data_IF_300107243893
#
_entry.id   IF_300107243893
#
_cell.length_a   1.000
_cell.length_b   1.000
_cell.length_c   1.000
_cell.angle_alpha   90.00
_cell.angle_beta   90.00
_cell.angle_gamma   90.00
#
_symmetry.space_group_name_H-M   'P 1'
#
loop_
_entity.id
_entity.type
_entity.pdbx_description
1 polymer ?
#
# COMPACT_ATOMS: atom_id res chain seq x y z
N UNK A 1 37.04 -19.28 39.78
CA UNK A 1 36.64 -20.12 38.34
C UNK A 1 35.69 -18.85 38.13
N UNK A 2 35.76 -18.22 36.59
CA UNK A 2 35.03 -17.12 36.63
C UNK A 2 33.81 -18.16 35.52
N UNK A 3 32.86 -17.70 35.84
CA UNK A 3 31.69 -18.89 34.82
C UNK A 3 31.43 -18.43 33.60
N UNK A 4 31.69 -19.66 32.50
CA UNK A 4 31.92 -18.69 31.33
C UNK A 4 30.94 -18.15 30.53
N UNK A 5 31.39 -16.63 30.11
CA UNK A 5 30.68 -15.66 29.32
C UNK A 5 29.69 -16.54 28.25
N UNK A 6 28.43 -16.72 28.69
CA UNK A 6 27.32 -17.13 28.04
C UNK A 6 26.99 -16.00 26.75
N UNK A 7 27.27 -16.40 25.50
CA UNK A 7 27.06 -14.95 24.73
C UNK A 7 25.72 -14.50 24.66
N UNK A 8 25.06 -13.55 24.71
CA UNK A 8 23.69 -13.55 24.08
C UNK A 8 23.32 -13.71 23.13
N UNK A 9 22.83 -15.26 22.61
CA UNK A 9 22.64 -16.38 21.66
C UNK A 9 21.32 -15.28 20.92
N UNK A 10 20.40 -14.78 21.52
CA UNK A 10 19.02 -14.20 21.10
C UNK A 10 19.23 -13.08 20.41
N UNK A 11 20.42 -12.38 20.67
CA UNK A 11 20.51 -11.03 20.25
C UNK A 11 21.42 -10.72 19.12
N UNK A 12 22.38 -12.20 18.83
CA UNK A 12 23.20 -12.31 18.04
C UNK A 12 21.97 -13.04 16.39
N UNK A 13 21.32 -13.55 16.80
CA UNK A 13 20.48 -14.26 15.95
C UNK A 13 19.50 -13.33 15.29
N UNK A 14 19.30 -12.49 16.57
CA UNK A 14 18.45 -11.22 15.89
C UNK A 14 19.32 -9.89 15.05
N UNK A 15 20.47 -9.86 15.14
CA UNK A 15 21.54 -9.16 14.49
C UNK A 15 21.47 -9.75 13.01
N UNK A 16 21.78 -11.08 13.08
CA UNK A 16 21.80 -11.80 11.91
C UNK A 16 20.51 -11.78 10.79
N UNK A 17 19.83 -12.06 11.88
CA UNK A 17 18.36 -12.34 10.53
C UNK A 17 17.91 -10.62 10.34
N UNK A 18 18.52 -9.38 10.97
CA UNK A 18 18.17 -7.97 10.43
C UNK A 18 18.62 -7.71 9.42
N UNK A 19 20.52 -8.51 9.25
CA UNK A 19 21.42 -8.23 8.06
C UNK A 19 21.02 -8.45 7.14
N UNK A 20 20.24 -10.30 7.11
CA UNK A 20 19.73 -11.27 6.28
C UNK A 20 18.28 -10.51 5.46
N UNK A 21 17.71 -9.94 6.47
CA UNK A 21 16.59 -9.19 5.52
C UNK A 21 16.87 -8.10 5.13
N UNK A 22 17.81 -7.22 5.72
CA UNK A 22 18.05 -6.22 4.36
C UNK A 22 18.42 -6.40 3.11
N UNK A 23 19.30 -7.05 3.34
CA UNK A 23 20.46 -8.43 1.85
C UNK A 23 19.06 -8.86 0.76
N UNK A 24 18.31 -9.58 1.35
CA UNK A 24 16.97 -9.90 0.69
C UNK A 24 16.17 -9.31 0.24
N UNK A 25 15.73 -7.64 0.51
CA UNK A 25 14.95 -6.82 0.25
C UNK A 25 15.70 -5.72 -0.71
N UNK A 26 16.62 -5.60 -0.38
CA UNK A 26 17.22 -5.00 -1.44
C UNK A 26 17.86 -5.30 -2.88
N UNK A 27 18.59 -6.73 -2.78
CA UNK A 27 18.96 -7.19 -3.75
C UNK A 27 17.27 -7.58 -4.72
N UNK A 28 17.69 -7.01 -6.04
CA UNK A 28 16.42 -7.14 -6.93
C UNK A 28 16.03 -8.69 -7.23
N UNK A 29 17.22 -10.08 -7.35
CA UNK A 29 17.06 -11.23 -7.98
C UNK A 29 16.76 -11.69 -6.61
N UNK A 30 16.96 -11.51 -5.03
CA UNK A 30 16.72 -12.13 -4.21
C UNK A 30 14.90 -11.11 -3.48
N UNK A 31 14.87 -9.98 -4.11
CA UNK A 31 13.54 -9.52 -4.05
C UNK A 31 12.16 -10.45 -4.26
N UNK A 32 12.17 -11.21 -5.40
CA UNK A 32 11.35 -11.80 -5.93
C UNK A 32 10.94 -13.10 -4.99
N UNK A 33 11.71 -13.27 -4.14
CA UNK A 33 11.95 -15.09 -3.34
C UNK A 33 10.79 -14.99 -2.40
N UNK A 34 9.77 -16.44 -1.97
CA UNK A 34 9.16 -15.80 -0.99
C UNK A 34 10.03 -15.72 0.10
N UNK A 35 11.39 -15.97 0.08
CA UNK A 35 12.14 -15.90 1.12
C UNK A 35 12.27 -14.11 1.71
N UNK A 36 11.80 -13.30 1.50
CA UNK A 36 11.45 -12.15 1.31
C UNK A 36 10.69 -11.98 2.39
N UNK A 37 9.43 -12.72 2.16
CA UNK A 37 8.56 -12.55 2.84
C UNK A 37 8.51 -12.97 4.21
N UNK A 38 8.92 -14.23 4.44
CA UNK A 38 9.55 -15.19 5.48
C UNK A 38 10.52 -14.28 6.43
N UNK A 39 11.39 -13.42 5.84
CA UNK A 39 12.14 -13.02 6.56
C UNK A 39 11.30 -11.71 6.91
N UNK A 40 11.00 -11.19 6.19
CA UNK A 40 9.86 -9.51 6.76
C UNK A 40 8.80 -9.66 7.54
N UNK A 41 8.26 -10.86 7.64
CA UNK A 41 7.07 -11.14 8.46
C UNK A 41 7.95 -10.72 10.23
N UNK A 42 8.36 -11.88 10.62
CA UNK A 42 9.26 -11.58 11.63
C UNK A 42 9.95 -9.97 12.25
N UNK A 43 10.35 -9.80 10.94
CA UNK A 43 10.98 -8.31 11.48
C UNK A 43 10.14 -7.10 11.15
N UNK A 44 8.80 -6.79 11.05
CA UNK A 44 8.20 -6.38 11.37
C UNK A 44 6.91 -6.48 12.81
N UNK A 45 6.36 -8.18 13.20
CA UNK A 45 5.70 -8.20 14.10
C UNK A 45 6.25 -8.62 15.69
N UNK A 46 7.96 -8.75 15.32
CA UNK A 46 8.41 -9.08 16.72
C UNK A 46 9.18 -8.41 17.14
N UNK A 47 10.48 -8.48 16.07
CA UNK A 47 12.11 -8.41 16.16
C UNK A 47 12.26 -6.96 16.60
N UNK A 48 11.71 -6.28 16.33
CA UNK A 48 11.90 -4.59 16.81
C UNK A 48 11.34 -4.03 18.53
N UNK A 49 10.10 -4.87 18.74
CA UNK A 49 9.24 -4.81 19.95
C UNK A 49 10.37 -6.36 20.60
N UNK A 50 10.76 -7.05 20.82
CA UNK A 50 11.50 -8.28 21.30
C UNK A 50 13.12 -7.33 22.00
N UNK A 51 13.75 -6.56 20.70
CA UNK A 51 15.01 -6.28 20.83
C UNK A 51 14.81 -5.05 22.18
N UNK A 52 13.44 -3.78 21.63
CA UNK A 52 13.07 -3.33 22.92
C UNK A 52 12.90 -3.45 24.27
N UNK A 53 12.44 -4.77 24.42
CA UNK A 53 11.76 -5.70 25.50
C UNK A 53 13.12 -5.71 25.71
N UNK A 54 14.33 -6.27 25.76
CA UNK A 54 15.22 -6.65 25.87
C UNK A 54 16.37 -5.54 26.16
N UNK A 55 16.27 -4.33 25.49
CA UNK A 55 17.15 -3.60 25.92
C UNK A 55 16.13 -2.63 27.43
N UNK A 56 14.53 -3.09 27.34
CA UNK A 56 14.35 -2.30 28.75
C UNK A 56 14.34 -2.94 29.67
N UNK A 57 14.29 -4.46 29.62
CA UNK A 57 14.19 -5.93 30.88
C UNK A 57 15.22 -6.63 30.38
N UNK A 58 16.58 -5.96 31.18
CA UNK A 58 17.47 -6.99 30.46
C UNK A 58 17.83 -8.10 31.75
N UNK A 59 17.06 -8.13 32.80
CA UNK A 59 17.90 -8.83 33.85
C UNK A 59 16.42 -10.02 33.26
N UNK A 60 16.80 -11.35 34.03
CA UNK A 60 16.08 -13.07 33.76
C UNK A 60 14.85 -12.16 34.62
N UNK A 61 14.73 -11.63 35.57
CA UNK A 61 13.51 -11.82 36.60
C UNK A 61 12.56 -10.53 36.51
N UNK A 62 13.06 -9.86 35.25
CA UNK A 62 12.32 -8.78 34.95
C UNK A 62 10.91 -8.83 34.03
N UNK A 63 10.95 -10.05 33.24
CA UNK A 63 9.96 -10.68 32.92
C UNK A 63 9.67 -12.36 32.81
N UNK A 64 8.26 -13.05 32.85
CA UNK A 64 8.51 -14.14 32.32
C UNK A 64 8.44 -14.31 30.97
N UNK A 65 9.19 -15.57 30.23
CA UNK A 65 9.10 -16.07 29.22
C UNK A 65 8.30 -15.58 28.16
N UNK A 66 6.93 -16.13 28.40
CA UNK A 66 5.49 -15.53 27.89
C UNK A 66 5.27 -14.44 27.92
N UNK A 67 5.83 -13.40 29.24
CA UNK A 67 5.50 -12.41 29.05
C UNK A 67 6.10 -11.53 28.40
N UNK A 68 7.51 -12.01 28.25
CA UNK A 68 8.61 -11.29 27.20
C UNK A 68 8.15 -11.02 25.61
N UNK A 69 7.82 -12.75 25.58
CA UNK A 69 7.08 -12.65 24.11
C UNK A 69 5.60 -11.39 23.56
N UNK A 70 4.89 -11.91 24.77
CA UNK A 70 3.57 -10.72 24.38
C UNK A 70 4.06 -9.35 24.59
N UNK A 71 4.59 -8.94 25.26
CA UNK A 71 5.19 -8.00 25.41
C UNK A 71 5.44 -7.61 23.85
N UNK A 72 6.73 -8.26 23.21
CA UNK A 72 7.39 -7.99 21.92
C UNK A 72 6.44 -7.93 21.18
N UNK A 73 5.14 -8.83 21.06
CA UNK A 73 4.36 -8.29 19.91
C UNK A 73 4.25 -6.73 19.91
N UNK A 74 3.60 -6.64 21.07
CA UNK A 74 3.00 -5.65 21.68
C UNK A 74 3.80 -4.10 21.24
N UNK A 75 4.93 -4.35 22.08
CA UNK A 75 5.90 -3.29 21.62
C UNK A 75 5.90 -2.91 19.49
N UNK A 76 6.05 -4.12 19.04
CA UNK A 76 6.08 -4.10 17.63
C UNK A 76 5.07 -3.18 17.02
N UNK A 77 3.68 -3.84 17.63
CA UNK A 77 2.58 -2.93 16.98
C UNK A 77 2.81 -1.63 17.45
N UNK A 78 3.01 -1.45 18.48
CA UNK A 78 3.43 -0.06 18.80
C UNK A 78 4.19 0.68 17.84
N UNK A 79 5.09 0.23 17.68
CA UNK A 79 6.45 1.54 17.45
C UNK A 79 6.48 1.50 15.66
N UNK A 80 6.32 -0.23 15.03
CA UNK A 80 6.46 0.32 13.77
C UNK A 80 5.31 0.65 12.80
N UNK A 81 4.10 1.01 13.24
CA UNK A 81 3.43 1.89 12.62
C UNK A 81 3.17 3.43 12.89
N UNK A 82 4.12 3.79 14.37
CA UNK A 82 4.55 5.28 14.78
C UNK A 82 5.93 5.33 13.72
N UNK A 83 6.53 4.48 13.56
CA UNK A 83 7.85 4.94 12.56
C UNK A 83 7.63 5.00 11.36
N UNK A 84 6.64 4.13 10.96
CA UNK A 84 5.97 4.23 8.87
C UNK A 84 5.54 5.71 9.05
N UNK A 85 4.14 6.40 10.28
CA UNK A 85 3.67 7.37 10.11
C UNK A 85 4.92 8.55 9.91
N UNK A 86 5.79 8.51 11.46
CA UNK A 86 7.04 9.70 11.30
C UNK A 86 7.75 9.47 9.99
N UNK A 87 8.17 8.34 9.03
CA UNK A 87 8.50 8.60 7.80
C UNK A 87 7.27 9.08 6.50
N UNK A 88 6.34 8.68 6.75
CA UNK A 88 5.21 9.53 6.04
C UNK A 88 5.76 10.95 5.82
N UNK A 89 5.78 11.28 7.34
CA UNK A 89 5.88 12.91 7.25
C UNK A 89 7.45 13.62 6.02
N UNK A 90 8.43 12.45 6.11
CA UNK A 90 9.77 13.13 5.56
C UNK A 90 9.85 12.37 4.30
N UNK A 91 9.88 11.17 3.74
CA UNK A 91 9.80 10.35 2.81
C UNK A 91 8.97 9.66 1.96
N UNK A 92 7.39 9.96 2.76
CA UNK A 92 6.77 9.20 1.78
C UNK A 92 6.31 7.38 2.80
N UNK A 93 5.38 6.96 2.68
CA UNK A 93 5.25 5.29 2.34
C UNK A 93 5.96 4.84 1.51
N UNK A 94 6.99 4.69 1.78
CA UNK A 94 8.08 3.83 0.66
C UNK A 94 8.69 2.89 1.43
N UNK A 95 8.69 1.25 0.64
CA UNK A 95 9.00 0.11 1.15
C UNK A 95 10.58 0.65 1.92
N UNK A 96 11.53 1.13 1.10
CA UNK A 96 13.03 1.58 1.32
C UNK A 96 13.41 2.00 2.33
N UNK A 97 12.68 3.50 2.49
CA UNK A 97 12.68 4.07 4.05
C UNK A 97 12.53 3.24 5.33
N UNK A 98 11.04 2.58 5.44
CA UNK A 98 11.09 1.77 6.32
C UNK A 98 11.36 0.75 6.83
N UNK A 99 11.97 0.11 5.79
CA UNK A 99 13.36 -0.91 5.90
C UNK A 99 14.68 -0.62 6.38
N UNK A 100 15.14 0.23 6.12
CA UNK A 100 16.26 0.92 6.60
C UNK A 100 16.07 1.08 7.94
N UNK A 101 15.13 2.86 8.12
CA UNK A 101 14.72 3.11 9.47
C UNK A 101 14.49 2.14 10.59
N UNK A 102 13.13 0.82 10.54
CA UNK A 102 13.25 0.04 11.35
C UNK A 102 14.14 -0.98 11.50
N UNK A 103 16.00 -1.53 10.47
CA UNK A 103 17.11 -1.88 10.50
C UNK A 103 17.99 -1.06 11.52
N UNK A 104 18.06 0.16 11.35
CA UNK A 104 18.62 0.94 11.92
C UNK A 104 18.82 1.05 13.32
N UNK A 105 16.89 0.99 13.60
CA UNK A 105 16.72 1.50 14.86
C UNK A 105 16.82 -0.14 15.50
N UNK A 106 16.30 -1.24 14.81
CA UNK A 106 16.86 -2.47 15.17
C UNK A 106 18.10 -2.73 16.18
N UNK A 107 18.99 -2.41 15.43
CA UNK A 107 20.62 -2.52 15.21
C UNK A 107 20.90 -1.54 16.27
N UNK A 108 20.59 -0.50 16.29
CA UNK A 108 20.83 -0.09 17.78
C UNK A 108 20.29 -0.22 19.25
N UNK A 109 18.89 -0.57 19.14
CA UNK A 109 18.91 -1.67 20.52
C UNK A 109 19.43 -2.38 20.72
N UNK A 110 19.98 -3.69 19.59
CA UNK A 110 20.81 -4.90 19.97
C UNK A 110 21.88 -4.25 20.85
N UNK A 111 22.57 -2.92 20.21
CA UNK A 111 23.61 -2.58 20.99
C UNK A 111 23.30 -2.14 21.97
N UNK A 112 22.44 -1.52 22.56
CA UNK A 112 22.05 -1.15 23.60
C UNK A 112 21.50 -2.36 24.56
N UNK A 113 20.86 -3.61 24.21
CA UNK A 113 20.41 -4.40 25.38
C UNK A 113 22.06 -5.29 25.60
N UNK A 114 22.80 -5.61 24.60
CA UNK A 114 23.78 -5.91 24.79
C UNK A 114 24.61 -4.86 26.02
N UNK A 115 24.80 -3.99 25.59
CA UNK A 115 25.47 -2.94 26.88
C UNK A 115 24.88 -2.82 28.00
N UNK A 116 23.60 -3.10 28.58
CA UNK A 116 23.01 -2.84 29.20
C UNK A 116 22.96 -4.52 29.78
N UNK A 117 23.52 -5.55 29.45
CA UNK A 117 23.32 -6.92 29.61
C UNK A 117 24.50 -7.45 29.86
N UNK A 118 25.55 -6.48 29.47
CA UNK A 118 27.29 -6.88 29.86
C UNK A 118 26.98 -6.37 31.10
N UNK A 119 26.43 -5.24 31.83
CA UNK A 119 26.59 -4.71 32.98
C UNK A 119 26.14 -5.74 34.17
N UNK A 120 25.46 -6.25 33.71
CA UNK A 120 24.66 -7.11 34.88
C UNK A 120 25.66 -8.31 35.40
N UNK A 121 25.67 -8.97 36.43
CA UNK A 121 26.09 -10.45 36.58
C UNK A 121 25.85 -11.40 36.18
N UNK A 122 26.60 -12.67 35.68
CA UNK A 122 26.05 -13.63 34.80
C UNK A 122 24.97 -14.61 34.87
N UNK A 123 24.68 -14.34 36.65
CA UNK A 123 23.21 -15.32 36.67
C UNK A 123 22.47 -14.19 36.58
N UNK A 124 22.12 -13.23 36.84
CA UNK A 124 20.74 -12.37 36.57
C UNK A 124 20.57 -12.31 34.87
N UNK A 125 21.94 -12.15 34.51
CA UNK A 125 21.82 -12.49 32.56
C UNK A 125 20.53 -13.03 32.18
N UNK A 126 19.61 -12.31 31.20
CA UNK A 126 18.47 -13.24 30.27
C UNK A 126 19.74 -13.77 29.36
N UNK A 127 19.02 -15.70 29.36
CA UNK A 127 19.64 -16.09 28.12
C UNK A 127 18.85 -17.18 27.62
N UNK A 128 17.88 -17.53 26.57
CA UNK A 128 17.27 -18.12 25.65
C UNK A 128 17.66 -19.64 25.72
N UNK A 129 17.39 -20.56 26.84
CA UNK A 129 17.46 -21.67 26.57
C UNK A 129 16.57 -22.36 26.10
N UNK A 130 16.44 -22.52 24.56
CA UNK A 130 15.55 -23.58 23.37
C UNK A 130 15.18 -24.72 24.13
N UNK A 131 15.76 -25.65 24.89
CA UNK A 131 15.88 -26.81 25.60
C UNK A 131 14.12 -26.32 26.62
N UNK A 132 14.46 -25.31 27.30
CA UNK A 132 13.52 -24.69 28.10
C UNK A 132 12.18 -24.59 27.47
N UNK A 133 12.04 -24.14 26.36
CA UNK A 133 11.16 -23.61 25.50
C UNK A 133 10.55 -25.08 25.22
N UNK A 134 10.98 -26.18 24.43
CA UNK A 134 10.84 -27.42 24.01
C UNK A 134 9.79 -27.86 25.31
N UNK A 135 10.37 -27.96 26.42
CA UNK A 135 9.66 -28.55 27.78
C UNK A 135 8.54 -27.87 27.69
N UNK A 136 8.83 -26.27 27.83
CA UNK A 136 6.84 -25.83 28.54
C UNK A 136 6.06 -26.21 27.56
N UNK A 137 6.50 -26.20 26.06
CA UNK A 137 5.54 -26.12 24.71
C UNK A 137 5.05 -27.83 24.98
N UNK A 138 5.89 -28.58 24.93
CA UNK A 138 5.46 -30.37 25.02
C UNK A 138 4.58 -30.28 26.60
N UNK A 139 5.05 -29.64 27.75
CA UNK A 139 4.07 -29.81 28.69
C UNK A 139 2.61 -29.04 29.07
N UNK A 140 2.82 -27.86 28.03
CA UNK A 140 1.55 -26.87 27.99
C UNK A 140 0.26 -28.48 26.91
N UNK A 141 1.24 -28.47 25.72
CA UNK A 141 0.19 -29.14 24.71
C UNK A 141 -0.14 -30.58 25.76
N UNK A 142 0.38 -31.39 26.21
CA UNK A 142 0.29 -32.78 26.93
C UNK A 142 -0.71 -32.30 28.15
N UNK A 143 -0.65 -31.30 28.84
CA UNK A 143 -1.69 -31.28 30.51
C UNK A 143 -2.95 -30.80 29.94
N UNK A 144 -3.80 -31.70 31.08
CA UNK A 144 -5.27 -32.05 30.80
C UNK A 144 -6.04 -30.54 31.06
N UNK A 145 -6.32 -30.73 29.95
CA UNK A 145 -6.95 -28.86 29.45
C UNK A 145 -8.67 -29.06 30.53
N UNK A 146 -9.03 -28.04 30.83
CA UNK A 146 -10.00 -27.47 31.46
C UNK A 146 -11.02 -26.96 30.84
N UNK A 147 -12.18 -26.68 31.26
CA UNK A 147 -13.60 -26.64 29.88
C UNK A 147 -13.53 -25.43 29.32
N UNK A 148 -12.38 -24.53 30.56
CA UNK A 148 -12.72 -23.00 30.07
C UNK A 148 -11.37 -23.06 29.02
N UNK A 149 -10.30 -23.45 29.09
CA UNK A 149 -8.89 -23.63 28.32
C UNK A 149 -9.38 -24.07 26.94
N UNK A 150 -10.25 -25.44 27.26
CA UNK A 150 -10.92 -25.50 25.74
C UNK A 150 -11.77 -24.76 24.66
N UNK A 151 -12.92 -24.07 25.45
CA UNK A 151 -13.39 -23.10 24.94
C UNK A 151 -12.65 -21.59 24.57
N UNK A 152 -11.53 -21.48 25.09
CA UNK A 152 -10.58 -20.49 24.37
C UNK A 152 -10.20 -20.65 23.95
N UNK A 153 -9.35 -22.17 23.89
CA UNK A 153 -8.45 -22.77 22.28
C UNK A 153 -9.23 -22.49 21.39
N UNK A 154 -10.66 -22.87 21.65
CA UNK A 154 -11.70 -22.96 20.50
C UNK A 154 -11.98 -21.63 19.64
N UNK A 155 -12.23 -20.52 20.49
CA UNK A 155 -12.40 -19.29 19.87
C UNK A 155 -11.24 -19.06 19.60
N UNK A 156 -9.95 -19.09 19.92
CA UNK A 156 -8.34 -18.61 19.42
C UNK A 156 -8.29 -19.53 17.60
N UNK A 157 -8.64 -20.57 17.91
CA UNK A 157 -8.46 -21.43 16.28
C UNK A 157 -9.22 -20.52 15.63
N UNK A 158 -10.54 -20.73 16.12
CA UNK A 158 -11.34 -19.58 14.88
C UNK A 158 -11.10 -18.45 14.83
N UNK A 159 -10.43 -17.76 15.74
CA UNK A 159 -9.90 -15.96 15.35
C UNK A 159 -8.74 -16.18 14.73
N UNK A 160 -7.92 -17.69 14.61
CA UNK A 160 -6.80 -17.20 13.48
C UNK A 160 -7.28 -17.76 12.50
N UNK A 161 -7.97 -18.14 12.31
CA UNK A 161 -8.48 -18.91 11.22
C UNK A 161 -9.40 -17.76 10.26
N UNK A 162 -9.79 -17.30 10.91
CA UNK A 162 -10.97 -15.99 10.19
C UNK A 162 -10.15 -15.09 10.27
N UNK A 163 -9.14 -14.74 10.42
CA UNK A 163 -7.94 -13.76 10.21
C UNK A 163 -7.28 -14.35 8.95
N UNK A 164 -6.62 -15.46 8.50
CA UNK A 164 -5.99 -16.13 7.90
C UNK A 164 -6.93 -15.92 6.44
N UNK A 165 -8.16 -16.24 6.20
CA UNK A 165 -9.61 -16.16 5.71
C UNK A 165 -9.49 -14.62 4.95
N UNK A 166 -9.97 -13.71 6.24
CA UNK A 166 -10.06 -12.31 5.54
C UNK A 166 -8.38 -11.66 4.93
N UNK A 167 -7.11 -12.72 5.02
CA UNK A 167 -6.07 -11.85 4.10
C UNK A 167 -6.16 -12.71 3.25
N UNK A 168 -6.68 -13.39 3.30
CA UNK A 168 -6.74 -14.36 1.62
C UNK A 168 -7.42 -13.54 0.61
N UNK A 169 -8.66 -13.42 1.76
CA UNK A 169 -9.52 -12.41 0.65
C UNK A 169 -9.41 -11.39 -0.12
N UNK A 170 -8.68 -10.51 0.67
CA UNK A 170 -8.15 -9.00 0.77
C UNK A 170 -6.92 -9.32 -0.80
N UNK A 171 -5.97 -10.44 -0.63
CA UNK A 171 -4.95 -10.67 -1.55
C UNK A 171 -5.88 -11.26 -3.09
N UNK A 172 -6.71 -12.12 -3.13
CA UNK A 172 -7.02 -12.29 -3.99
C UNK A 172 -8.30 -11.42 -4.58
N UNK A 173 -8.73 -11.01 -4.09
CA UNK A 173 -9.96 -10.28 -4.32
C UNK A 173 -9.20 -8.85 -5.50
N UNK A 174 -9.51 -8.38 -6.50
CA UNK A 174 -8.82 -7.41 -6.90
C UNK A 174 -9.41 -6.50 -6.77
N UNK A 175 -8.44 -5.30 -6.27
CA UNK A 175 -8.55 -3.66 -5.89
C UNK A 175 -9.90 -3.24 -7.03
N UNK A 176 -10.64 -3.15 -6.96
CA UNK A 176 -11.70 -1.98 -8.21
C UNK A 176 -11.28 -1.04 -7.99
N UNK A 177 -10.26 -0.71 -8.32
CA UNK A 177 -10.07 1.04 -8.09
C UNK A 177 -11.40 1.51 -8.76
N UNK A 178 -11.34 3.05 -8.08
CA UNK A 178 -12.73 3.87 -8.57
C UNK A 178 -12.93 3.39 -10.06
N UNK A 179 -13.96 3.38 -10.26
CA UNK A 179 -14.53 3.37 -11.81
C UNK A 179 -14.70 4.38 -12.53
N UNK A 180 -13.63 5.05 -13.49
CA UNK A 180 -14.00 6.04 -13.85
C UNK A 180 -13.69 5.83 -15.73
N UNK A 181 -14.29 6.82 -16.26
CA UNK A 181 -13.66 7.32 -17.86
C UNK A 181 -12.63 8.59 -17.73
N UNK A 182 -11.59 8.46 -18.58
CA UNK A 182 -11.14 9.71 -18.69
C UNK A 182 -11.84 10.38 -20.31
N UNK A 183 -11.57 11.78 -20.18
CA UNK A 183 -12.13 12.49 -21.36
C UNK A 183 -11.11 14.23 -21.41
N UNK A 184 -10.89 13.94 -21.91
CA UNK A 184 -10.04 15.09 -22.27
C UNK A 184 -10.31 15.88 -23.53
N UNK A 185 -9.18 16.90 -24.22
CA UNK A 185 -9.34 17.78 -25.48
C UNK A 185 -7.57 17.76 -25.60
N UNK A 186 -7.14 17.79 -26.57
CA UNK A 186 -6.14 18.31 -26.83
C UNK A 186 -5.82 19.36 -28.12
N UNK A 187 -5.48 20.02 -28.28
CA UNK A 187 -4.52 20.72 -29.77
C UNK A 187 -3.80 19.51 -30.80
N UNK A 188 -4.11 19.86 -32.31
CA UNK A 188 -3.63 18.90 -33.12
C UNK A 188 -2.04 18.33 -32.65
N UNK A 189 -1.48 19.21 -32.27
CA UNK A 189 -0.01 18.61 -31.66
C UNK A 189 -0.19 17.80 -30.63
N UNK A 190 -1.34 17.71 -29.60
CA UNK A 190 -1.28 16.69 -28.91
C UNK A 190 -0.83 17.42 -27.30
N UNK A 191 -0.92 18.77 -27.36
CA UNK A 191 -0.47 19.18 -26.10
C UNK A 191 -1.75 20.19 -25.72
N UNK A 192 -2.14 19.91 -24.13
CA UNK A 192 -3.16 20.32 -23.76
C UNK A 192 -3.12 21.51 -23.00
N UNK A 193 -2.59 22.47 -24.48
CA UNK A 193 -2.04 24.19 -24.34
C UNK A 193 -2.62 24.62 -25.33
N UNK A 194 -2.74 26.02 -25.28
CA UNK A 194 -3.10 26.88 -26.22
C UNK A 194 -4.60 26.39 -27.78
N UNK A 195 -5.21 26.00 -27.08
CA UNK A 195 -6.26 25.94 -27.76
C UNK A 195 -6.99 26.84 -28.29
N UNK A 196 -7.36 26.69 -29.72
CA UNK A 196 -7.81 27.48 -30.46
C UNK A 196 -9.31 28.20 -30.19
N UNK A 197 -8.57 29.53 -29.87
CA UNK A 197 -9.82 30.61 -29.15
C UNK A 197 -10.18 31.80 -30.27
N UNK A 198 -10.03 31.50 -31.64
CA UNK A 198 -10.43 31.87 -32.98
C UNK A 198 -10.75 31.23 -34.04
N UNK A 199 -12.11 30.80 -33.89
CA UNK A 199 -12.46 30.08 -34.97
C UNK A 199 -13.38 31.01 -35.93
N UNK A 200 -13.05 30.02 -37.35
CA UNK A 200 -13.66 30.77 -38.66
C UNK A 200 -14.92 30.34 -38.30
N UNK A 201 -15.88 31.34 -38.54
CA UNK A 201 -17.41 30.53 -38.96
C UNK A 201 -17.73 29.87 -40.64
N UNK A 202 -18.57 28.92 -40.43
CA UNK A 202 -18.71 28.33 -42.03
C UNK A 202 -17.55 27.70 -42.12
N UNK A 203 -16.33 27.59 -41.79
CA UNK A 203 -15.61 26.42 -41.99
C UNK A 203 -14.64 25.40 -40.77
N UNK A 204 -14.25 24.70 -41.57
CA UNK A 204 -14.27 23.55 -40.66
C UNK A 204 -13.28 23.34 -39.60
N UNK A 205 -13.19 23.08 -38.48
CA UNK A 205 -11.98 23.24 -37.58
C UNK A 205 -12.21 21.57 -36.55
N UNK A 206 -10.86 21.43 -36.13
CA UNK A 206 -10.75 20.15 -35.86
C UNK A 206 -9.99 20.38 -34.00
N UNK A 207 -10.35 19.50 -33.15
CA UNK A 207 -10.20 19.30 -32.15
C UNK A 207 -9.27 17.46 -31.81
N UNK A 208 -8.32 17.39 -31.31
CA UNK A 208 -8.09 15.90 -30.71
C UNK A 208 -9.23 15.87 -29.48
N UNK A 209 -9.98 14.70 -29.75
CA UNK A 209 -10.66 14.50 -28.37
C UNK A 209 -9.98 13.26 -27.63
N UNK A 210 -10.21 12.95 -26.84
CA UNK A 210 -9.76 11.56 -26.25
C UNK A 210 -10.63 11.03 -24.70
N UNK A 211 -10.86 9.97 -24.99
CA UNK A 211 -11.68 8.75 -23.86
C UNK A 211 -11.20 7.58 -23.97
N UNK A 212 -10.78 7.54 -22.64
CA UNK A 212 -10.26 5.97 -22.40
C UNK A 212 -11.16 5.82 -20.78
N UNK A 213 -11.43 4.35 -21.38
CA UNK A 213 -12.66 3.35 -20.41
C UNK A 213 -11.97 2.94 -19.57
N UNK A 214 -12.35 3.01 -17.92
CA UNK A 214 -11.28 2.30 -16.84
C UNK A 214 -13.19 1.94 -16.04
N UNK A 215 -14.16 1.67 -16.47
CA UNK A 215 -15.27 1.07 -16.00
C UNK A 215 -15.50 -0.15 -15.87
N UNK A 216 -14.63 -1.32 -15.99
CA UNK A 216 -14.36 -2.23 -16.06
C UNK A 216 -15.37 -3.50 -17.20
N UNK A 217 -16.30 -2.48 -18.13
CA UNK A 217 -17.26 -3.03 -18.58
C UNK A 217 -17.08 -2.35 -20.34
N UNK A 218 -17.54 -2.60 -21.46
CA UNK A 218 -17.66 -2.46 -22.41
C UNK A 218 -19.10 -1.13 -22.18
N UNK A 219 -18.19 0.13 -23.02
CA UNK A 219 -19.38 0.98 -22.50
C UNK A 219 -19.56 1.67 -24.00
N UNK A 220 -20.91 2.34 -24.23
CA UNK A 220 -21.23 2.54 -25.53
C UNK A 220 -21.32 4.49 -25.41
N UNK A 221 -20.76 4.96 -25.64
CA UNK A 221 -20.05 6.38 -25.57
C UNK A 221 -20.46 7.06 -26.73
N UNK A 222 -21.25 8.52 -26.25
CA UNK A 222 -21.20 9.10 -27.11
C UNK A 222 -20.89 10.72 -26.93
N UNK A 223 -20.17 11.49 -27.83
CA UNK A 223 -19.60 12.67 -28.02
C UNK A 223 -20.30 13.61 -28.27
N UNK A 224 -20.76 14.88 -28.08
CA UNK A 224 -21.55 15.98 -28.58
C UNK A 224 -20.80 16.92 -28.56
N UNK A 225 -20.20 17.71 -29.42
CA UNK A 225 -19.87 19.02 -29.78
C UNK A 225 -21.20 20.16 -29.90
N UNK A 226 -21.16 20.50 -29.05
CA UNK A 226 -21.96 21.75 -29.09
C UNK A 226 -21.44 23.62 -29.11
N UNK A 227 -21.92 24.75 -29.99
CA UNK A 227 -21.63 25.67 -29.69
C UNK A 227 -22.60 26.14 -29.11
N UNK A 228 -22.84 27.37 -27.70
CA UNK A 228 -23.75 28.02 -27.27
C UNK A 228 -25.10 27.29 -27.26
N UNK A 229 -24.78 26.29 -26.71
CA UNK A 229 -26.12 24.87 -26.21
C UNK A 229 -26.77 24.34 -27.93
N UNK A 230 -26.30 24.69 -29.01
CA UNK A 230 -27.00 24.20 -30.43
C UNK A 230 -25.53 23.00 -30.64
N UNK A 231 -25.79 21.72 -31.02
CA UNK A 231 -25.00 20.69 -31.48
C UNK A 231 -24.48 20.69 -32.88
N UNK A 232 -23.44 20.76 -33.01
CA UNK A 232 -22.76 20.99 -34.26
C UNK A 232 -22.98 19.55 -34.49
N UNK A 233 -22.03 18.07 -33.98
CA UNK A 233 -21.95 16.93 -34.51
C UNK A 233 -21.61 16.63 -33.16
N UNK A 234 -21.87 15.00 -33.56
CA UNK A 234 -22.16 13.80 -32.52
C UNK A 234 -21.31 12.67 -32.85
N UNK A 235 -20.63 12.16 -32.43
CA UNK A 235 -19.81 10.57 -32.71
C UNK A 235 -19.97 9.75 -31.61
N UNK A 236 -20.68 8.31 -32.22
CA UNK A 236 -20.66 7.39 -31.13
C UNK A 236 -19.52 6.69 -31.64
N UNK A 237 -19.14 5.72 -30.32
CA UNK A 237 -18.05 4.33 -30.04
C UNK A 237 -18.45 3.28 -29.11
N UNK A 238 -17.80 2.44 -29.29
CA UNK A 238 -17.87 1.49 -28.15
C UNK A 238 -16.51 1.36 -27.71
N UNK A 239 -16.23 1.26 -26.34
CA UNK A 239 -14.74 0.83 -25.83
C UNK A 239 -15.18 -0.18 -24.61
N UNK A 240 -13.76 -1.02 -24.96
CA UNK A 240 -13.63 -2.58 -24.13
C UNK A 240 -12.55 -1.47 -22.38
N UNK A 241 -13.14 -2.50 -21.62
CA UNK A 241 -11.89 -1.92 -20.47
C UNK A 241 -10.71 -1.40 -20.61
N UNK A 242 -10.19 -0.56 -20.45
CA UNK A 242 -8.52 0.32 -20.66
C UNK A 242 -8.57 0.51 -22.25
N UNK A 243 -9.69 0.72 -22.93
CA UNK A 243 -9.23 0.79 -24.31
C UNK A 243 -9.30 2.20 -24.43
N UNK A 244 -9.10 2.84 -25.42
CA UNK A 244 -8.65 4.13 -25.82
C UNK A 244 -9.11 4.74 -27.08
N UNK A 245 -10.16 5.66 -27.31
CA UNK A 245 -10.57 6.20 -28.67
C UNK A 245 -9.96 7.73 -28.73
N UNK A 246 -8.87 8.11 -29.13
CA UNK A 246 -8.21 9.34 -29.84
C UNK A 246 -8.85 9.40 -31.11
N UNK A 247 -9.50 10.44 -31.36
CA UNK A 247 -9.84 11.32 -32.65
C UNK A 247 -9.48 13.09 -32.88
N UNK A 248 -9.56 13.38 -34.35
CA UNK A 248 -9.68 14.79 -34.60
C UNK A 248 -10.80 14.96 -34.94
N UNK A 249 -12.30 15.31 -33.99
CA UNK A 249 -13.38 15.79 -34.14
C UNK A 249 -13.30 17.12 -35.36
N UNK A 250 -13.88 16.72 -36.05
CA UNK A 250 -14.49 18.11 -36.62
C UNK A 250 -15.86 18.29 -37.14
N UNK A 251 -15.50 19.87 -36.62
CA UNK A 251 -17.25 20.48 -36.54
C UNK A 251 -17.28 22.29 -37.04
N UNK A 252 -18.12 22.22 -37.67
CA UNK A 252 -18.18 23.33 -38.33
C UNK A 252 -19.05 24.96 -37.72
N UNK A 253 -18.49 25.84 -37.26
CA UNK A 253 -19.06 26.90 -36.05
C UNK A 253 -19.93 27.34 -37.41
N UNK A 254 -21.33 27.59 -36.88
CA UNK A 254 -22.45 28.16 -37.60
C UNK A 254 -22.78 29.05 -36.69
N UNK A 255 -22.26 30.18 -36.09
CA UNK A 255 -22.74 31.36 -35.16
C UNK A 255 -21.58 32.26 -35.34
N UNK A 256 -21.57 33.62 -35.61
CA UNK A 256 -20.56 34.24 -35.62
C UNK A 256 -20.60 35.01 -34.14
N UNK A 257 -19.90 35.54 -33.36
CA UNK A 257 -19.79 36.09 -32.18
C UNK A 257 -18.76 36.11 -30.94
N UNK A 258 -18.72 36.79 -30.17
CA UNK A 258 -17.31 36.95 -29.14
C UNK A 258 -18.44 35.87 -28.04
N UNK A 259 -16.73 35.56 -27.39
CA UNK A 259 -16.96 34.76 -25.97
C UNK A 259 -18.06 33.75 -26.09
N UNK A 260 -18.33 32.83 -27.63
CA UNK A 260 -19.26 31.74 -27.60
C UNK A 260 -18.82 30.33 -26.36
N UNK A 261 -19.19 29.81 -26.07
CA UNK A 261 -18.90 28.42 -24.99
C UNK A 261 -18.91 27.75 -26.28
N UNK A 262 -17.64 26.98 -26.37
CA UNK A 262 -17.49 25.55 -27.38
C UNK A 262 -17.81 24.27 -26.08
N UNK A 263 -18.57 23.53 -26.07
CA UNK A 263 -19.13 22.27 -24.56
C UNK A 263 -18.55 21.24 -25.90
N UNK A 264 -17.85 20.00 -25.10
CA UNK A 264 -17.61 18.71 -25.40
C UNK A 264 -18.24 18.02 -24.46
N UNK A 265 -19.40 17.00 -24.67
CA UNK A 265 -20.06 16.51 -23.89
C UNK A 265 -20.07 15.11 -24.21
N UNK A 266 -19.72 14.31 -22.86
CA UNK A 266 -19.65 12.73 -22.94
C UNK A 266 -20.77 12.29 -22.53
N UNK A 267 -21.91 11.76 -23.43
CA UNK A 267 -22.76 10.78 -22.56
C UNK A 267 -22.24 9.63 -22.81
N UNK A 268 -23.04 8.48 -21.97
CA UNK A 268 -22.96 6.74 -22.12
C UNK A 268 -24.42 6.21 -22.08
N UNK A 269 -24.23 4.94 -22.53
CA UNK A 269 -25.65 4.17 -22.94
C UNK A 269 -26.81 4.96 -23.51
N UNK A 270 -26.57 5.62 -24.45
CA UNK A 270 -27.89 6.57 -25.20
C UNK A 270 -28.66 7.33 -23.87
N UNK A 271 -28.06 7.63 -22.71
CA UNK A 271 -28.50 8.59 -21.95
C UNK A 271 -27.78 10.07 -22.08
N UNK A 272 -29.04 10.56 -23.08
CA UNK A 272 -28.65 12.44 -23.47
C UNK A 272 -29.39 13.42 -21.94
N UNK A 273 -29.74 12.77 -20.89
CA UNK A 273 -30.59 13.67 -20.13
C UNK A 273 -29.47 14.81 -19.28
N UNK A 274 -28.50 13.53 -19.51
CA UNK A 274 -27.15 14.73 -18.31
C UNK A 274 -25.72 14.26 -18.85
N UNK A 275 -25.06 14.87 -19.40
CA UNK A 275 -23.34 14.59 -19.36
C UNK A 275 -22.68 13.79 -18.93
N UNK A 276 -22.40 12.92 -18.91
CA UNK A 276 -21.61 12.16 -18.20
C UNK A 276 -20.28 12.92 -17.47
N UNK A 277 -19.53 13.45 -18.61
CA UNK A 277 -18.36 14.58 -18.09
C UNK A 277 -18.82 15.51 -19.53
N UNK A 278 -18.06 16.37 -19.07
CA UNK A 278 -18.35 17.70 -19.75
C UNK A 278 -16.86 18.69 -19.78
N UNK A 279 -16.63 19.10 -21.10
CA UNK A 279 -15.58 20.15 -21.11
C UNK A 279 -15.78 21.45 -22.15
N UNK A 280 -15.46 22.57 -21.66
CA UNK A 280 -15.59 23.77 -22.23
C UNK A 280 -14.21 24.59 -23.08
N UNK A 281 -14.37 25.45 -23.79
CA UNK A 281 -13.81 26.75 -23.99
C UNK A 281 -14.40 27.79 -24.61
N UNK A 282 -13.76 28.70 -24.16
CA UNK A 282 -14.01 29.92 -24.64
C UNK A 282 -13.79 30.38 -25.78
N UNK A 283 -14.59 30.64 -26.88
CA UNK A 283 -14.05 31.03 -28.13
C UNK A 283 -14.83 32.08 -29.28
N UNK A 284 -14.01 32.84 -30.12
CA UNK A 284 -14.55 33.71 -30.74
C UNK A 284 -14.75 33.26 -32.39
N UNK A 285 -15.97 33.41 -33.02
CA UNK A 285 -16.03 32.78 -33.73
C UNK A 285 -16.61 34.39 -34.98
N UNK A 286 -15.74 34.57 -35.70
CA UNK A 286 -15.99 35.37 -36.95
C UNK A 286 -15.97 35.05 -38.41
#
# INVERSE_FOLDING_TARGET
MKAPEKPSFDLILIFIWTVLTLIFVQDPMLSETPLRTVLGIPMVLFIPGYVLAAALYPKRQDLEEVERVALSFGLSIAVVPIMGLLLNFTFGISLIPILLSLSSYTIALVIIAVYRRERLPPEERFSVTFHRVYVIINNEINSPKSKRDTIIIIILVLSVTFAAGMFYFVITTPIIGERFTEFYILEPSGKAQNYPTELKSNSPSRILVGVVNHEYIPINYTIEVALDKEVLTDTSFMLAHNETWEENVTFVPDKTGSNLKLEFLLFREDNFTLPYRQLHLWVNAK
#
